data_IF_789435585635
#
_entry.id   IF_789435585635
#
_cell.length_a   1.000
_cell.length_b   1.000
_cell.length_c   1.000
_cell.angle_alpha   90.00
_cell.angle_beta   90.00
_cell.angle_gamma   90.00
#
_symmetry.space_group_name_H-M   'P 1'
#
loop_
_entity.id
_entity.type
_entity.pdbx_description
1 polymer ?
#
# COMPACT_ATOMS: atom_id res chain seq x y z
N UNK A 1 17.80 -81.42 -2.75
CA UNK A 1 18.71 -80.23 -3.50
C UNK A 1 18.35 -78.97 -3.82
N UNK A 2 18.20 -77.95 -3.21
CA UNK A 2 18.20 -76.86 -3.03
C UNK A 2 18.99 -75.92 -2.48
N UNK A 3 20.33 -75.81 -2.12
CA UNK A 3 21.31 -74.79 -1.88
C UNK A 3 22.05 -74.27 -2.80
N UNK A 4 21.29 -72.90 -2.95
CA UNK A 4 22.36 -71.80 -3.48
C UNK A 4 21.54 -70.59 -3.84
N UNK A 5 21.82 -69.77 -2.64
CA UNK A 5 22.01 -68.21 -2.86
C UNK A 5 22.11 -67.43 -1.70
N UNK A 6 23.24 -67.67 -1.02
CA UNK A 6 23.84 -66.91 0.46
C UNK A 6 25.10 -66.29 -0.78
N UNK A 7 25.06 -64.83 -0.76
CA UNK A 7 26.90 -64.17 -0.68
C UNK A 7 26.29 -63.32 -1.96
N UNK A 8 25.74 -62.06 -2.02
CA UNK A 8 26.12 -60.77 -2.35
C UNK A 8 24.93 -59.43 -2.02
N UNK A 9 25.03 -58.91 -1.48
CA UNK A 9 25.71 -58.02 -0.97
C UNK A 9 26.05 -57.05 0.36
N UNK A 10 26.46 -57.67 1.01
CA UNK A 10 27.18 -56.18 2.55
C UNK A 10 28.15 -55.39 1.42
N UNK A 11 27.70 -53.92 1.94
CA UNK A 11 28.81 -52.68 2.31
C UNK A 11 27.77 -51.78 1.59
N UNK A 12 27.18 -50.32 2.04
CA UNK A 12 26.85 -49.52 1.87
C UNK A 12 27.10 -48.92 3.63
N UNK A 13 27.96 -48.26 4.12
CA UNK A 13 28.03 -47.74 4.98
C UNK A 13 27.64 -45.99 5.06
N UNK A 14 27.01 -45.19 6.10
CA UNK A 14 26.95 -44.01 6.26
C UNK A 14 25.76 -43.12 5.80
N UNK A 15 24.41 -44.16 5.76
CA UNK A 15 23.33 -43.70 5.28
C UNK A 15 21.98 -43.65 6.33
N UNK A 16 21.80 -43.33 7.50
CA UNK A 16 21.15 -43.68 8.52
C UNK A 16 20.81 -42.71 10.23
N UNK A 17 21.72 -41.69 10.36
CA UNK A 17 21.30 -41.11 11.07
C UNK A 17 21.00 -39.66 10.60
N UNK A 18 21.67 -39.07 9.45
CA UNK A 18 21.02 -37.87 9.12
C UNK A 18 19.91 -37.61 8.58
N UNK A 19 19.32 -38.50 7.73
CA UNK A 19 18.01 -38.50 7.23
C UNK A 19 16.85 -38.70 7.98
N UNK A 20 17.38 -39.31 8.95
CA UNK A 20 16.33 -40.04 10.50
C UNK A 20 16.08 -38.39 11.23
N UNK A 21 17.23 -37.23 11.48
CA UNK A 21 17.08 -36.79 12.27
C UNK A 21 16.44 -35.54 11.45
N UNK A 22 16.47 -35.23 9.79
CA UNK A 22 16.06 -34.26 9.26
C UNK A 22 14.66 -34.92 9.45
N UNK A 23 13.96 -35.93 9.29
CA UNK A 23 12.45 -36.25 9.51
C UNK A 23 12.33 -36.29 10.75
N UNK A 24 12.99 -36.10 11.68
CA UNK A 24 12.41 -36.03 13.23
C UNK A 24 12.63 -34.26 12.89
N UNK A 25 13.17 -33.63 12.35
CA UNK A 25 13.00 -32.14 12.39
C UNK A 25 12.00 -31.69 11.45
N UNK A 26 11.57 -32.16 10.42
CA UNK A 26 10.59 -32.21 9.68
C UNK A 26 9.25 -31.94 10.09
N UNK A 27 8.71 -33.55 10.87
CA UNK A 27 7.62 -34.10 11.96
C UNK A 27 7.69 -32.41 13.47
N UNK A 28 8.71 -32.39 13.79
CA UNK A 28 8.73 -31.50 14.39
C UNK A 28 7.89 -29.76 14.33
N UNK A 29 8.47 -29.30 13.25
CA UNK A 29 8.07 -28.24 12.76
C UNK A 29 6.43 -28.37 11.85
N UNK A 30 6.13 -29.54 11.22
CA UNK A 30 4.54 -29.83 10.99
C UNK A 30 3.76 -29.71 12.17
N UNK A 31 4.27 -30.54 12.85
CA UNK A 31 3.33 -30.34 14.60
C UNK A 31 3.48 -28.95 15.15
N UNK A 32 4.53 -28.32 15.03
CA UNK A 32 4.85 -26.32 15.75
C UNK A 32 3.43 -25.73 14.76
N UNK A 33 3.37 -25.90 13.06
CA UNK A 33 2.35 -25.21 12.53
C UNK A 33 1.39 -25.83 12.74
N UNK A 34 0.66 -26.91 12.85
CA UNK A 34 -0.40 -27.69 13.67
C UNK A 34 -0.99 -26.99 14.73
N UNK A 35 -0.37 -26.84 15.55
CA UNK A 35 -0.41 -26.19 16.81
C UNK A 35 -0.48 -24.45 16.63
N UNK A 36 -0.11 -24.05 16.15
CA UNK A 36 0.34 -22.41 15.75
C UNK A 36 -1.52 -22.41 14.87
N UNK A 37 -1.81 -23.54 13.90
CA UNK A 37 -3.40 -23.29 13.12
C UNK A 37 -4.46 -23.41 13.78
N UNK A 38 -3.99 -24.26 14.84
CA UNK A 38 -4.96 -24.71 15.89
C UNK A 38 -5.35 -23.52 17.11
N UNK A 39 -4.42 -22.84 17.71
CA UNK A 39 -4.14 -21.90 18.45
C UNK A 39 -5.06 -20.61 17.49
N UNK A 40 -4.18 -20.58 16.34
CA UNK A 40 -5.14 -19.33 15.56
C UNK A 40 -6.54 -19.39 15.17
N UNK A 41 -7.14 -20.60 15.08
CA UNK A 41 -8.67 -20.82 14.53
C UNK A 41 -9.11 -21.12 16.04
N UNK A 42 -8.78 -21.08 17.07
CA UNK A 42 -9.43 -20.82 18.55
C UNK A 42 -9.67 -19.58 18.91
N UNK A 43 -8.39 -18.75 18.53
CA UNK A 43 -8.61 -17.43 18.66
C UNK A 43 -9.54 -16.53 18.11
N UNK A 44 -9.55 -16.90 17.00
CA UNK A 44 -10.73 -16.58 15.77
C UNK A 44 -12.05 -16.33 16.43
N UNK A 45 -12.11 -17.83 16.68
CA UNK A 45 -13.50 -18.49 17.03
C UNK A 45 -13.92 -18.38 18.37
N UNK A 46 -13.01 -17.86 19.37
CA UNK A 46 -13.11 -17.01 21.03
C UNK A 46 -13.40 -15.57 20.61
N UNK A 47 -12.91 -14.91 19.72
CA UNK A 47 -13.06 -13.45 18.73
C UNK A 47 -14.11 -13.86 18.45
N UNK A 48 -15.03 -14.46 17.46
CA UNK A 48 -15.92 -14.31 16.93
C UNK A 48 -17.01 -14.74 17.69
N UNK A 49 -17.18 -15.57 18.92
CA UNK A 49 -18.32 -15.49 19.96
C UNK A 49 -18.14 -13.90 21.10
N UNK A 50 -17.43 -13.27 20.74
CA UNK A 50 -17.21 -12.03 21.81
C UNK A 50 -17.92 -10.86 20.87
N UNK A 51 -18.71 -11.17 20.16
CA UNK A 51 -19.89 -10.18 19.98
C UNK A 51 -20.52 -9.88 21.24
N UNK A 52 -20.20 -8.81 21.59
CA UNK A 52 -20.22 -8.27 23.11
C UNK A 52 -21.11 -6.38 22.34
N UNK A 53 -22.62 -6.80 21.94
CA UNK A 53 -23.38 -5.46 22.07
C UNK A 53 -22.94 -4.62 22.71
N UNK A 54 -22.86 -3.57 22.31
CA UNK A 54 -21.88 -2.71 23.00
C UNK A 54 -22.54 -1.83 24.05
N UNK A 55 -23.61 -2.01 24.77
CA UNK A 55 -24.93 -1.63 25.51
C UNK A 55 -25.46 -2.61 26.35
N UNK A 56 -24.83 -3.88 26.54
CA UNK A 56 -24.73 -5.11 27.67
C UNK A 56 -26.45 -5.31 27.38
N UNK A 57 -27.19 -5.12 26.61
CA UNK A 57 -28.63 -5.24 26.43
C UNK A 57 -28.65 -6.45 25.37
N UNK A 58 -29.59 -7.55 26.01
CA UNK A 58 -29.65 -8.60 25.02
C UNK A 58 -30.24 -8.40 23.69
N UNK A 59 -29.96 -9.02 22.76
CA UNK A 59 -30.41 -9.11 21.21
C UNK A 59 -32.33 -8.74 21.20
N UNK A 60 -33.22 -9.78 22.17
CA UNK A 60 -33.84 -10.41 22.21
C UNK A 60 -34.85 -9.06 22.77
N UNK A 61 -34.34 -8.33 23.71
CA UNK A 61 -34.58 -6.87 24.17
C UNK A 61 -34.63 -5.89 23.41
N UNK A 62 -33.49 -5.94 22.31
CA UNK A 62 -34.11 -4.69 21.58
C UNK A 62 -34.97 -4.91 20.25
N UNK A 63 -34.92 -6.63 20.01
CA UNK A 63 -36.43 -6.85 19.27
C UNK A 63 -37.45 -6.57 19.82
N UNK A 64 -37.64 -6.96 21.14
CA UNK A 64 -38.96 -6.63 21.88
C UNK A 64 -39.78 -5.16 21.86
N UNK A 65 -38.52 -4.07 22.41
CA UNK A 65 -38.82 -3.03 22.29
C UNK A 65 -39.10 -2.38 21.64
N UNK A 66 -38.27 -2.80 19.99
CA UNK A 66 -38.20 -2.34 18.38
C UNK A 66 -39.68 -2.97 17.98
N UNK A 67 -40.36 -4.05 18.33
CA UNK A 67 -41.64 -4.38 17.97
C UNK A 67 -42.85 -3.87 18.53
N UNK A 68 -42.64 -3.56 20.23
CA UNK A 68 -43.54 -3.40 20.62
C UNK A 68 -43.96 -1.14 20.07
N UNK A 69 -43.14 -0.41 20.13
CA UNK A 69 -43.17 0.85 20.02
C UNK A 69 -43.00 1.01 18.18
N UNK A 70 -42.33 0.60 17.21
CA UNK A 70 -42.09 0.07 16.05
C UNK A 70 -43.09 1.28 15.22
N UNK A 71 -44.75 0.71 15.74
CA UNK A 71 -46.16 1.57 14.87
C UNK A 71 -45.91 3.00 15.83
N UNK A 72 -45.84 2.69 16.76
CA UNK A 72 -46.02 4.60 17.24
C UNK A 72 -44.94 5.27 16.66
N UNK A 73 -43.81 5.15 16.59
CA UNK A 73 -42.33 5.75 16.12
C UNK A 73 -42.94 6.18 14.71
N UNK A 74 -43.36 5.57 13.83
CA UNK A 74 -43.63 5.52 12.44
C UNK A 74 -44.80 6.62 12.48
N UNK A 75 -46.14 6.01 13.37
CA UNK A 75 -47.04 7.22 13.50
C UNK A 75 -46.81 9.12 13.85
N UNK A 76 -45.66 8.66 14.69
CA UNK A 76 -45.27 9.83 15.38
C UNK A 76 -44.69 10.65 13.87
N UNK A 77 -43.54 10.06 13.84
CA UNK A 77 -42.65 10.75 12.61
C UNK A 77 -43.44 10.97 11.46
N UNK A 78 -45.17 10.14 10.94
CA UNK A 78 -45.92 10.93 10.13
C UNK A 78 -46.55 12.30 10.30
N UNK A 79 -46.64 12.57 11.45
CA UNK A 79 -47.68 13.56 12.26
C UNK A 79 -46.46 14.65 12.78
N UNK A 80 -45.03 14.67 12.97
CA UNK A 80 -44.22 15.47 13.42
C UNK A 80 -43.86 16.88 12.72
N UNK A 81 -43.42 17.74 13.39
CA UNK A 81 -43.30 19.35 12.43
C UNK A 81 -41.68 18.56 11.91
N UNK A 82 -41.56 19.03 10.71
CA UNK A 82 -40.46 19.15 10.12
C UNK A 82 -39.26 19.50 10.96
N UNK A 83 -39.26 20.06 11.53
CA UNK A 83 -38.26 20.89 12.38
C UNK A 83 -37.92 19.77 13.43
N UNK A 84 -39.18 18.71 13.96
CA UNK A 84 -38.84 18.14 15.48
C UNK A 84 -38.26 16.68 14.94
N UNK A 85 -38.56 16.45 13.33
CA UNK A 85 -38.19 15.65 12.89
C UNK A 85 -36.60 15.65 12.69
N UNK A 86 -36.19 17.07 12.10
CA UNK A 86 -34.55 16.96 12.01
C UNK A 86 -33.99 16.92 13.18
N UNK A 87 -34.33 17.85 14.68
CA UNK A 87 -34.06 17.29 15.72
C UNK A 87 -33.66 16.11 16.45
N UNK A 88 -34.76 15.15 15.86
CA UNK A 88 -34.66 13.78 16.60
C UNK A 88 -33.57 13.04 15.58
N UNK A 89 -33.80 13.45 14.01
CA UNK A 89 -32.47 12.43 13.36
C UNK A 89 -31.15 12.60 13.78
N UNK A 90 -31.12 14.12 13.52
CA UNK A 90 -29.74 14.84 14.05
C UNK A 90 -28.93 14.24 15.34
N UNK A 91 -30.16 13.96 16.06
CA UNK A 91 -29.97 13.35 17.46
C UNK A 91 -29.87 12.24 17.49
N UNK A 92 -29.90 11.08 16.40
CA UNK A 92 -29.89 9.68 16.08
C UNK A 92 -28.32 9.69 15.38
N UNK A 93 -28.07 10.68 14.82
CA UNK A 93 -26.91 10.59 13.85
C UNK A 93 -25.68 10.65 14.91
N UNK A 94 -26.09 11.73 16.02
CA UNK A 94 -24.79 11.97 16.70
C UNK A 94 -24.36 10.79 17.32
N UNK A 95 -25.44 10.31 17.83
CA UNK A 95 -25.71 8.79 18.81
C UNK A 95 -24.79 8.24 18.25
N UNK A 96 -25.28 7.40 16.80
CA UNK A 96 -24.90 6.57 15.76
C UNK A 96 -23.37 6.78 16.07
N UNK A 97 -23.30 8.09 15.33
CA UNK A 97 -21.63 8.06 14.08
C UNK A 97 -20.55 8.56 16.05
N UNK A 98 -21.18 9.12 16.85
CA UNK A 98 -20.43 9.24 18.35
C UNK A 98 -18.99 10.56 17.50
N UNK A 99 -20.13 11.68 16.39
CA UNK A 99 -19.77 12.42 15.92
C UNK A 99 -20.16 13.48 15.72
N UNK A 100 -20.14 14.55 16.67
CA UNK A 100 -20.73 16.11 17.13
C UNK A 100 -20.89 16.68 15.98
N UNK A 101 -20.12 16.43 15.57
CA UNK A 101 -19.84 17.57 14.40
C UNK A 101 -20.83 17.15 13.12
N UNK A 102 -21.37 16.38 12.88
CA UNK A 102 -22.09 15.77 11.37
C UNK A 102 -22.89 16.01 11.54
N UNK A 103 -23.65 16.79 11.02
CA UNK A 103 -24.78 17.57 10.73
C UNK A 103 -26.04 17.13 9.60
N UNK A 104 -26.90 17.05 9.80
CA UNK A 104 -27.75 16.55 8.02
C UNK A 104 -29.30 17.37 8.62
N UNK A 105 -29.72 17.62 7.86
CA UNK A 105 -30.89 18.61 7.79
C UNK A 105 -32.21 18.38 7.06
N UNK A 106 -33.07 18.93 6.68
CA UNK A 106 -34.49 18.97 5.27
C UNK A 106 -34.37 17.45 5.72
N UNK A 107 -34.46 16.49 6.36
CA UNK A 107 -35.01 15.48 6.65
C UNK A 107 -36.42 15.45 6.21
N UNK A 108 -36.74 14.27 4.74
CA UNK A 108 -37.53 14.42 4.29
C UNK A 108 -37.77 12.59 4.16
N UNK A 109 -39.23 12.08 4.16
CA UNK A 109 -39.49 10.41 3.93
C UNK A 109 -39.48 10.27 2.57
N UNK A 110 -39.11 9.28 2.10
CA UNK A 110 -38.64 8.44 0.86
C UNK A 110 -40.01 8.16 0.49
N UNK A 111 -40.72 8.47 -1.28
CA UNK A 111 -41.44 8.44 -1.86
C UNK A 111 -41.96 6.95 -2.09
N UNK A 112 -40.62 6.26 -2.56
CA UNK A 112 -40.58 5.25 -3.38
C UNK A 112 -40.29 4.14 -2.64
N UNK A 113 -40.03 4.44 -0.75
CA UNK A 113 -39.70 3.13 -0.04
C UNK A 113 -41.14 2.38 0.94
N UNK A 114 -40.45 1.54 1.95
CA UNK A 114 -41.35 1.37 3.15
C UNK A 114 -41.88 2.82 3.98
N UNK A 115 -42.74 2.78 4.46
CA UNK A 115 -43.16 4.14 5.62
C UNK A 115 -42.37 3.71 6.49
N UNK A 116 -41.51 5.05 6.54
CA UNK A 116 -40.39 5.19 7.92
C UNK A 116 -39.10 5.29 7.27
N UNK A 117 -38.83 5.70 6.48
CA UNK A 117 -37.28 5.82 5.67
C UNK A 117 -37.51 7.29 5.66
N UNK A 118 -36.47 8.06 6.04
CA UNK A 118 -36.17 9.23 5.93
C UNK A 118 -34.49 9.55 5.40
N UNK A 119 -34.77 10.43 4.46
CA UNK A 119 -33.42 10.92 3.59
C UNK A 119 -33.20 12.14 4.32
N UNK A 120 -31.90 12.89 5.03
CA UNK A 120 -31.24 14.13 4.34
C UNK A 120 -31.05 14.58 2.85
N UNK A 121 -31.36 15.94 2.70
CA UNK A 121 -31.07 16.14 1.57
C UNK A 121 -29.84 16.39 1.00
N UNK A 122 -28.77 17.04 1.88
CA UNK A 122 -27.13 17.16 1.68
C UNK A 122 -26.61 15.85 1.49
N UNK A 123 -26.48 15.10 2.60
CA UNK A 123 -25.56 14.13 3.06
C UNK A 123 -25.73 12.75 2.54
N UNK A 124 -26.77 12.42 2.01
CA UNK A 124 -27.13 11.03 1.21
C UNK A 124 -27.76 9.93 2.52
N UNK A 125 -27.84 10.55 3.79
CA UNK A 125 -27.66 9.62 4.78
C UNK A 125 -29.03 9.15 4.88
N UNK A 126 -29.62 7.97 5.57
CA UNK A 126 -30.84 7.26 4.86
C UNK A 126 -31.05 6.60 6.38
N UNK A 127 -32.30 6.82 7.51
CA UNK A 127 -32.30 6.53 8.60
C UNK A 127 -33.88 5.25 8.12
N UNK A 128 -33.44 4.26 8.52
CA UNK A 128 -34.80 3.19 8.85
C UNK A 128 -35.41 3.50 10.05
N UNK A 129 -36.31 4.14 10.29
CA UNK A 129 -36.56 4.17 11.57
C UNK A 129 -37.54 2.80 12.18
N UNK A 130 -37.82 1.85 11.31
CA UNK A 130 -38.61 0.77 11.65
C UNK A 130 -37.45 -0.60 12.13
N UNK A 131 -36.19 -0.48 11.43
CA UNK A 131 -35.01 -1.51 11.95
C UNK A 131 -34.04 -0.57 12.65
N UNK A 132 -34.08 0.80 12.75
CA UNK A 132 -33.45 1.81 13.64
C UNK A 132 -32.10 1.40 12.81
N UNK A 133 -31.61 1.27 11.15
CA UNK A 133 -30.57 1.29 10.87
C UNK A 133 -30.02 2.47 10.17
N UNK A 134 -29.19 3.14 9.86
CA UNK A 134 -28.49 3.79 9.81
C UNK A 134 -27.63 3.89 8.15
N UNK A 135 -28.26 4.29 7.30
CA UNK A 135 -27.36 3.93 5.71
C UNK A 135 -26.51 5.36 5.05
N UNK A 136 -25.78 4.80 4.29
CA UNK A 136 -25.27 5.92 3.65
C UNK A 136 -24.92 5.66 2.31
N UNK A 137 -25.70 6.55 1.19
CA UNK A 137 -25.97 5.88 -0.50
C UNK A 137 -26.34 4.49 -0.14
N UNK A 138 -27.10 3.70 0.42
CA UNK A 138 -27.71 2.38 0.49
C UNK A 138 -26.72 1.42 0.85
N UNK A 139 -25.47 1.95 1.90
CA UNK A 139 -24.36 1.40 2.11
C UNK A 139 -24.67 1.05 4.18
N UNK A 140 -23.97 0.26 4.54
CA UNK A 140 -24.28 0.72 6.31
C UNK A 140 -22.93 1.53 6.68
N UNK A 141 -23.24 2.13 7.59
CA UNK A 141 -22.45 2.90 8.05
C UNK A 141 -21.43 2.12 9.16
N UNK A 142 -20.30 2.10 8.93
CA UNK A 142 -19.52 1.49 10.22
C UNK A 142 -18.59 2.11 10.46
N UNK A 143 -17.53 1.99 11.65
CA UNK A 143 -16.03 2.49 12.20
C UNK A 143 -15.38 2.08 10.52
N UNK A 144 -14.35 3.47 10.57
CA UNK A 144 -13.10 2.53 9.34
C UNK A 144 -12.33 1.58 9.68
N UNK A 145 -12.34 0.53 8.86
CA UNK A 145 -10.87 -0.32 9.44
C UNK A 145 -9.95 -0.28 10.00
N UNK A 146 -9.53 -0.97 10.98
CA UNK A 146 -8.34 -0.44 11.79
C UNK A 146 -7.25 -0.84 11.09
N UNK A 147 -7.39 -1.53 10.15
CA UNK A 147 -5.87 -1.52 9.36
C UNK A 147 -6.02 -0.34 8.12
N UNK A 148 -7.02 0.77 7.90
CA UNK A 148 -6.81 1.85 7.27
C UNK A 148 -6.59 2.99 8.55
N UNK A 149 -7.24 2.79 9.51
CA UNK A 149 -7.17 4.05 10.49
C UNK A 149 -6.16 4.28 10.74
N UNK A 150 -5.24 3.10 11.25
CA UNK A 150 -3.94 2.92 12.24
C UNK A 150 -2.64 3.42 11.03
N UNK A 151 -3.21 3.82 10.02
CA UNK A 151 -1.89 4.61 8.78
C UNK A 151 -1.32 5.70 9.08
N UNK A 152 -0.32 6.38 8.88
CA UNK A 152 0.14 7.56 9.15
C UNK A 152 -0.10 8.12 8.29
N UNK A 153 -0.90 8.10 6.81
CA UNK A 153 -1.70 8.88 6.16
C UNK A 153 -2.72 8.97 7.03
N UNK A 154 -3.59 8.27 7.67
CA UNK A 154 -4.81 8.53 7.93
C UNK A 154 -4.76 9.70 9.06
N UNK A 155 -3.76 9.24 9.66
CA UNK A 155 -3.26 9.80 11.33
C UNK A 155 -2.99 11.31 11.09
N UNK A 156 -2.26 11.33 10.04
CA UNK A 156 -1.80 13.16 9.74
C UNK A 156 -3.41 13.60 9.00
N UNK A 157 -4.03 12.83 8.13
CA UNK A 157 -5.56 14.14 7.89
C UNK A 157 -6.57 14.33 8.60
N UNK A 158 -6.84 13.47 9.40
CA UNK A 158 -7.97 12.75 10.18
C UNK A 158 -7.77 13.08 11.60
N UNK A 159 -6.30 13.05 12.33
CA UNK A 159 -5.96 13.05 13.64
C UNK A 159 -6.17 11.61 14.16
N UNK A 160 -6.65 12.08 15.67
CA UNK A 160 -6.86 10.58 16.57
C UNK A 160 -8.86 10.25 16.60
N UNK A 161 -9.27 11.38 16.01
CA UNK A 161 -10.71 10.84 15.92
C UNK A 161 -11.63 9.69 15.23
N UNK A 162 -12.64 8.98 16.01
CA UNK A 162 -12.68 7.96 15.05
C UNK A 162 -13.73 8.67 14.33
N UNK A 163 -13.64 7.97 13.16
CA UNK A 163 -14.27 8.23 11.68
C UNK A 163 -14.97 6.74 11.52
N UNK A 164 -16.27 7.21 10.77
CA UNK A 164 -17.03 6.11 10.22
C UNK A 164 -16.81 6.54 8.61
N UNK A 165 -17.63 5.22 8.15
CA UNK A 165 -17.59 5.18 6.53
C UNK A 165 -18.47 4.41 6.20
N UNK A 166 -19.25 4.37 4.61
CA UNK A 166 -19.67 3.31 3.72
C UNK A 166 -18.61 2.63 3.13
N UNK A 167 -18.87 1.21 2.86
CA UNK A 167 -18.61 0.72 1.88
C UNK A 167 -18.97 1.40 0.85
N UNK A 168 -18.15 1.16 -0.44
CA UNK A 168 -18.62 2.01 -1.89
C UNK A 168 -18.35 0.24 -2.38
N UNK A 169 -16.93 -0.10 -2.63
CA UNK A 169 -16.70 -1.60 -3.17
C UNK A 169 -15.61 -2.52 -2.42
N UNK A 170 -15.80 -3.88 -2.23
CA UNK A 170 -14.54 -4.27 -2.18
C UNK A 170 -14.38 -5.78 -3.13
N UNK A 171 -12.81 -5.55 -3.51
CA UNK A 171 -12.40 -6.71 -4.37
C UNK A 171 -11.75 -7.25 -3.85
N UNK A 172 -10.79 -8.07 -4.27
CA UNK A 172 -9.69 -9.51 -4.07
C UNK A 172 -8.94 -8.52 -3.22
N UNK A 173 -8.03 -7.52 -4.41
CA UNK A 173 -7.16 -6.76 -3.63
C UNK A 173 -7.27 -5.44 -3.24
N UNK A 174 -8.14 -4.83 -3.37
CA UNK A 174 -9.05 -3.76 -3.03
C UNK A 174 -10.16 -3.17 -1.94
N UNK A 175 -10.01 -2.60 -1.12
CA UNK A 175 -11.05 -2.03 -0.37
C UNK A 175 -11.66 -0.92 -0.75
N UNK A 176 -12.98 0.01 -0.58
CA UNK A 176 -12.49 1.33 -1.25
C UNK A 176 -14.21 1.91 -0.18
N UNK A 177 -13.75 2.69 0.77
CA UNK A 177 -14.88 3.21 1.90
C UNK A 177 -14.47 4.87 1.50
N UNK A 178 -15.99 4.95 1.68
CA UNK A 178 -16.27 6.82 2.01
C UNK A 178 -16.45 7.10 3.14
N UNK A 179 -15.55 8.08 3.91
CA UNK A 179 -15.63 8.80 4.65
C UNK A 179 -17.39 9.99 5.06
N UNK A 180 -18.00 9.07 6.01
CA UNK A 180 -19.10 9.89 6.22
C UNK A 180 -19.07 11.58 6.50
N UNK A 181 -19.79 12.36 6.40
CA UNK A 181 -20.38 13.87 6.50
C UNK A 181 -18.37 14.21 6.05
N UNK A 182 -18.02 14.09 5.27
CA UNK A 182 -16.76 14.39 4.50
C UNK A 182 -16.55 13.95 2.96
N UNK A 183 -16.26 14.55 2.15
CA UNK A 183 -15.77 14.37 0.90
C UNK A 183 -14.54 13.97 0.33
N UNK A 184 -14.49 12.79 1.53
CA UNK A 184 -13.35 11.84 1.21
C UNK A 184 -13.47 9.96 0.72
N UNK A 185 -12.54 9.75 -0.09
CA UNK A 185 -12.27 8.33 0.15
C UNK A 185 -11.57 7.95 0.57
N UNK A 186 -11.33 6.80 0.69
CA UNK A 186 -10.29 6.04 1.39
C UNK A 186 -9.96 4.76 0.90
N UNK A 187 -9.07 3.83 -0.13
CA UNK A 187 -8.33 3.37 -1.25
C UNK A 187 -7.53 1.93 -0.16
N UNK A 188 -7.80 1.32 -0.01
CA UNK A 188 -6.71 0.07 0.36
C UNK A 188 -6.15 -0.42 -0.60
N UNK A 189 -4.88 -1.29 -1.26
CA UNK A 189 -4.49 -2.31 -1.62
C UNK A 189 -3.53 -3.06 -0.73
N UNK A 190 -4.09 -4.25 -0.64
CA UNK A 190 -2.88 -5.11 -0.03
C UNK A 190 -1.79 -5.52 -0.68
N UNK A 191 -0.55 -6.10 -0.14
CA UNK A 191 0.76 -6.11 -0.12
C UNK A 191 0.56 -6.96 -2.03
N UNK A 192 1.04 -6.47 -3.25
CA UNK A 192 1.48 -6.91 -4.31
C UNK A 192 2.02 -8.77 -4.19
N UNK A 193 1.52 -9.86 -4.48
CA UNK A 193 1.79 -10.95 -4.85
C UNK A 193 2.90 -11.26 -5.66
N UNK A 194 3.52 -10.38 -6.29
CA UNK A 194 4.79 -10.38 -7.13
C UNK A 194 4.16 -10.74 -8.77
N UNK A 195 3.10 -11.25 -8.56
CA UNK A 195 2.56 -11.48 -10.14
C UNK A 195 1.72 -10.67 -10.77
N UNK A 196 1.11 -9.53 -9.77
CA UNK A 196 0.73 -8.19 -10.32
C UNK A 196 1.45 -7.28 -11.13
N UNK A 197 0.85 -6.94 -12.13
CA UNK A 197 1.39 -6.05 -12.99
C UNK A 197 0.69 -4.60 -12.19
N UNK A 198 1.75 -3.99 -11.61
CA UNK A 198 1.67 -2.50 -11.26
C UNK A 198 1.48 -1.57 -12.29
N UNK A 199 0.95 -0.43 -12.22
CA UNK A 199 1.20 0.84 -13.27
C UNK A 199 2.35 1.50 -13.24
N UNK A 200 3.08 1.73 -14.31
CA UNK A 200 4.24 2.52 -14.38
C UNK A 200 5.45 1.83 -13.82
N UNK A 201 5.21 0.23 -13.44
CA UNK A 201 6.49 -0.29 -13.25
C UNK A 201 7.12 -0.87 -14.60
N UNK A 202 8.41 -0.77 -14.55
CA UNK A 202 9.24 -1.10 -15.68
C UNK A 202 8.70 -2.75 -16.08
N UNK A 203 8.90 -3.22 -17.64
CA UNK A 203 8.38 -4.53 -17.72
C UNK A 203 9.95 -5.36 -18.10
N UNK A 204 10.21 -6.72 -17.93
CA UNK A 204 11.23 -7.34 -18.53
C UNK A 204 11.32 -7.48 -19.90
N UNK A 205 12.50 -7.51 -20.25
CA UNK A 205 12.62 -7.60 -21.61
C UNK A 205 13.35 -9.00 -21.55
N UNK A 206 12.98 -10.05 -22.22
CA UNK A 206 13.54 -11.21 -21.83
C UNK A 206 14.13 -11.53 -20.91
N UNK A 207 13.36 -11.78 -19.41
CA UNK A 207 13.39 -12.21 -18.40
C UNK A 207 14.32 -11.25 -17.76
N UNK A 208 14.62 -9.98 -18.20
CA UNK A 208 15.48 -9.03 -17.72
C UNK A 208 17.02 -9.14 -18.02
N UNK A 209 17.55 -9.66 -18.58
CA UNK A 209 18.46 -10.30 -19.51
C UNK A 209 18.74 -9.27 -20.81
N UNK A 210 18.01 -8.74 -21.31
CA UNK A 210 18.56 -7.93 -22.68
C UNK A 210 17.84 -6.52 -22.24
N UNK A 211 17.32 -6.14 -20.78
CA UNK A 211 17.04 -5.18 -20.74
C UNK A 211 15.25 -4.78 -20.05
N UNK A 212 14.68 -3.40 -20.33
CA UNK A 212 13.75 -3.01 -19.65
C UNK A 212 12.98 -2.16 -20.71
N UNK A 213 11.51 -2.23 -20.75
CA UNK A 213 10.98 -1.09 -21.06
C UNK A 213 10.16 -0.21 -20.17
N UNK A 214 10.02 1.10 -20.50
CA UNK A 214 9.52 1.94 -18.76
C UNK A 214 9.15 2.98 -19.27
N UNK A 215 8.00 3.59 -19.21
CA UNK A 215 7.27 4.50 -19.66
C UNK A 215 7.49 4.69 -21.60
N UNK A 216 7.50 3.81 -22.06
CA UNK A 216 7.14 3.81 -23.55
C UNK A 216 9.07 4.07 -24.13
N UNK A 217 9.95 3.74 -23.66
CA UNK A 217 11.48 3.73 -23.92
C UNK A 217 11.93 2.51 -23.79
N UNK A 218 12.93 1.85 -24.38
CA UNK A 218 13.45 0.86 -24.60
C UNK A 218 14.82 1.30 -23.64
N UNK A 219 15.18 0.09 -22.90
CA UNK A 219 16.87 0.03 -22.07
C UNK A 219 17.66 -0.80 -22.00
N UNK A 220 18.00 -1.14 -23.04
CA UNK A 220 18.73 -2.18 -23.85
C UNK A 220 20.13 -2.45 -23.83
N UNK A 221 21.28 -1.09 -23.50
CA UNK A 221 22.49 -0.70 -23.31
C UNK A 221 23.01 -0.75 -22.30
N UNK A 222 23.77 -1.98 -21.90
CA UNK A 222 24.39 -2.10 -20.84
C UNK A 222 25.14 -0.99 -20.04
N UNK A 223 25.17 -1.09 -19.02
CA UNK A 223 26.10 0.25 -17.86
C UNK A 223 26.57 0.00 -16.98
N UNK A 224 28.05 0.25 -16.47
CA UNK A 224 28.85 0.69 -17.14
C UNK A 224 28.96 -0.17 -18.49
N UNK A 225 29.74 0.44 -19.90
CA UNK A 225 29.90 -0.38 -21.30
C UNK A 225 31.11 0.30 -21.64
N UNK A 226 32.23 -0.60 -21.99
CA UNK A 226 33.59 -0.19 -23.23
C UNK A 226 33.08 0.49 -24.48
N UNK A 227 31.59 0.24 -24.52
CA UNK A 227 31.10 0.61 -25.74
C UNK A 227 30.69 2.01 -25.45
N UNK A 228 30.68 2.48 -24.43
CA UNK A 228 29.95 4.26 -24.33
C UNK A 228 30.66 4.85 -25.30
N UNK A 229 29.68 6.02 -25.91
CA UNK A 229 30.26 7.01 -26.73
C UNK A 229 30.97 8.00 -26.25
N UNK A 230 31.91 8.84 -26.90
CA UNK A 230 32.43 9.99 -26.37
C UNK A 230 31.61 11.43 -25.95
N UNK A 231 30.25 11.38 -26.71
CA UNK A 231 29.25 12.56 -26.47
C UNK A 231 28.31 11.56 -24.85
N UNK A 232 28.38 10.83 -24.74
CA UNK A 232 27.84 10.41 -23.51
C UNK A 232 28.50 10.36 -21.96
N UNK A 233 29.92 10.13 -22.41
CA UNK A 233 31.10 9.76 -21.01
C UNK A 233 30.09 10.68 -20.12
N UNK A 234 29.62 12.11 -19.97
CA UNK A 234 29.28 12.81 -18.68
C UNK A 234 28.30 12.13 -17.75
N UNK A 235 27.23 11.33 -18.53
CA UNK A 235 26.75 9.80 -18.07
C UNK A 235 27.34 9.20 -16.61
N UNK A 236 28.43 8.63 -17.55
CA UNK A 236 29.37 7.96 -16.48
C UNK A 236 30.27 8.43 -15.52
N UNK A 237 30.62 9.95 -15.67
CA UNK A 237 31.17 10.99 -14.88
C UNK A 237 30.72 11.56 -13.80
N UNK A 238 29.12 11.28 -13.86
CA UNK A 238 28.28 11.35 -12.67
C UNK A 238 28.09 11.07 -12.08
N UNK A 239 27.45 9.35 -12.52
CA UNK A 239 27.06 8.24 -11.97
C UNK A 239 28.49 6.95 -11.47
N UNK A 240 29.67 7.43 -12.27
CA UNK A 240 30.63 6.45 -11.05
C UNK A 240 30.96 6.55 -9.97
N UNK A 241 31.30 8.14 -9.38
CA UNK A 241 31.28 8.29 -8.50
C UNK A 241 30.33 8.27 -7.11
N UNK A 242 29.11 9.08 -7.62
CA UNK A 242 28.14 7.75 -6.94
C UNK A 242 28.18 6.73 -6.31
N UNK A 243 28.22 5.71 -7.28
CA UNK A 243 28.03 4.24 -7.09
C UNK A 243 29.43 3.60 -6.26
N UNK A 244 30.13 4.42 -6.58
CA UNK A 244 32.01 3.74 -6.27
C UNK A 244 31.81 4.24 -4.60
N UNK A 245 31.88 5.51 -4.31
CA UNK A 245 31.63 6.12 -3.18
C UNK A 245 30.46 5.35 -1.55
N UNK A 246 29.98 4.31 -2.31
CA UNK A 246 29.06 3.42 -1.70
C UNK A 246 29.50 1.88 -1.77
N UNK A 247 30.05 1.27 -3.43
CA UNK A 247 30.36 0.02 -3.02
C UNK A 247 31.85 -0.18 -3.37
N UNK A 248 32.99 0.97 -3.85
CA UNK A 248 33.94 1.06 -3.31
C UNK A 248 34.45 0.51 -5.05
N UNK A 249 33.61 -0.59 -5.73
CA UNK A 249 33.79 -1.09 -7.15
C UNK A 249 33.27 -1.68 -8.08
N UNK A 250 32.71 -1.31 -9.06
CA UNK A 250 31.60 -1.50 -9.68
C UNK A 250 31.53 -2.87 -9.48
N UNK A 251 32.78 -4.01 -9.60
CA UNK A 251 32.30 -5.55 -9.45
C UNK A 251 31.43 -5.81 -8.14
N UNK A 252 31.38 -5.21 -7.12
CA UNK A 252 30.40 -5.20 -5.87
C UNK A 252 29.21 -4.49 -6.25
N UNK A 253 28.85 -4.12 -7.22
CA UNK A 253 27.44 -3.30 -7.39
C UNK A 253 26.79 -4.15 -7.81
N UNK A 254 25.19 -4.53 -6.37
CA UNK A 254 24.33 -5.70 -6.96
C UNK A 254 24.01 -5.57 -8.44
N UNK A 255 23.62 -4.79 -9.18
CA UNK A 255 22.93 -4.77 -10.01
C UNK A 255 23.19 -4.91 -10.98
N UNK A 256 24.77 -4.31 -10.92
CA UNK A 256 25.93 -4.88 -12.21
C UNK A 256 26.41 -6.26 -12.36
N UNK A 257 26.75 -6.98 -11.12
CA UNK A 257 26.59 -8.13 -11.23
C UNK A 257 26.12 -8.78 -11.86
N UNK A 258 24.49 -8.59 -11.36
CA UNK A 258 23.24 -9.27 -11.87
C UNK A 258 23.39 -8.79 -13.46
N UNK A 259 24.11 -7.82 -14.65
CA UNK A 259 23.86 -7.56 -15.72
C UNK A 259 22.61 -6.81 -15.74
N UNK A 260 21.68 -6.07 -14.85
CA UNK A 260 20.57 -5.38 -14.87
C UNK A 260 20.97 -3.68 -14.47
N UNK A 261 21.76 -3.15 -15.14
CA UNK A 261 21.46 -1.80 -15.28
C UNK A 261 21.93 -1.60 -16.75
N UNK A 262 21.18 -0.51 -16.77
CA UNK A 262 21.07 -0.16 -18.71
C UNK A 262 20.76 0.92 -18.97
N UNK A 263 21.29 1.61 -19.95
CA UNK A 263 20.74 3.07 -20.86
C UNK A 263 19.51 2.76 -21.75
N UNK A 264 18.93 3.66 -22.30
CA UNK A 264 18.12 3.85 -23.24
C UNK A 264 18.38 3.29 -24.32
N UNK A 265 18.22 2.25 -25.25
CA UNK A 265 18.28 1.45 -26.25
C UNK A 265 19.28 3.05 -27.68
N UNK A 266 18.16 3.88 -27.52
CA UNK A 266 18.86 5.04 -28.16
C UNK A 266 19.99 5.83 -27.78
N UNK A 267 20.77 6.02 -28.44
CA UNK A 267 21.69 7.03 -27.77
C UNK A 267 21.29 8.54 -27.31
N UNK A 268 22.02 9.09 -26.38
CA UNK A 268 21.56 10.36 -25.91
C UNK A 268 22.08 11.21 -26.95
N UNK A 269 21.26 12.68 -27.12
CA UNK A 269 21.57 12.89 -28.42
C UNK A 269 22.68 14.39 -27.49
N UNK A 270 23.38 14.91 -28.56
CA UNK A 270 24.22 15.76 -27.88
C UNK A 270 23.90 17.36 -27.57
N UNK A 271 22.84 17.17 -28.01
CA UNK A 271 22.24 18.47 -27.28
C UNK A 271 21.32 18.32 -26.18
N UNK A 272 21.53 17.26 -25.42
CA UNK A 272 20.12 16.66 -24.38
C UNK A 272 21.00 17.21 -23.04
N UNK A 273 20.36 17.43 -22.31
CA UNK A 273 20.71 18.20 -20.76
C UNK A 273 20.31 17.38 -20.08
N UNK A 274 19.87 16.21 -19.75
CA UNK A 274 19.62 15.08 -19.12
C UNK A 274 19.67 13.76 -19.58
N UNK A 275 19.76 12.88 -19.18
CA UNK A 275 19.74 11.15 -19.39
C UNK A 275 19.50 10.34 -17.80
N UNK A 276 18.93 9.35 -18.34
CA UNK A 276 18.47 7.98 -17.59
C UNK A 276 18.97 6.96 -17.94
N UNK A 277 19.38 5.99 -16.98
CA UNK A 277 20.00 5.32 -16.47
C UNK A 277 18.92 3.94 -15.63
N UNK A 278 18.78 3.16 -15.86
CA UNK A 278 17.93 2.12 -15.07
C UNK A 278 18.53 0.83 -14.63
N UNK A 279 18.23 0.87 -13.39
CA UNK A 279 19.09 -0.78 -13.17
C UNK A 279 17.78 -1.31 -12.07
N UNK A 280 17.90 -3.02 -11.67
CA UNK A 280 17.18 -3.66 -11.41
C UNK A 280 18.62 -4.43 -10.15
N UNK A 281 17.89 -4.03 -8.78
CA UNK A 281 18.57 -4.69 -7.81
C UNK A 281 17.55 -5.46 -6.94
N UNK A 282 17.71 -7.09 -7.54
CA UNK A 282 16.97 -8.07 -6.84
C UNK A 282 15.31 -7.33 -7.54
N UNK A 283 14.95 -7.04 -6.08
CA UNK A 283 13.14 -6.74 -6.85
C UNK A 283 13.29 -4.73 -6.42
N UNK A 284 13.48 -4.47 -6.65
CA UNK A 284 13.87 -2.56 -6.23
C UNK A 284 14.70 -2.56 -7.48
N UNK A 285 13.66 -1.37 -8.30
CA UNK A 285 13.87 -0.71 -9.21
C UNK A 285 14.52 0.80 -8.76
N UNK A 286 15.91 0.99 -9.27
CA UNK A 286 16.82 2.13 -9.32
C UNK A 286 16.53 2.75 -10.94
N UNK A 287 16.42 4.41 -10.70
CA UNK A 287 16.49 5.15 -11.63
C UNK A 287 17.88 6.32 -11.09
N UNK A 288 18.26 6.02 -12.21
CA UNK A 288 19.45 7.52 -11.92
C UNK A 288 18.92 8.25 -12.92
N UNK A 289 19.46 9.25 -12.79
CA UNK A 289 18.59 10.44 -13.54
C UNK A 289 19.88 11.72 -13.23
N UNK A 290 20.48 12.20 -14.78
CA UNK A 290 21.32 13.05 -14.62
C UNK A 290 21.23 14.19 -15.51
N UNK A 291 22.13 15.07 -14.88
CA UNK A 291 21.50 16.62 -15.52
C UNK A 291 23.39 17.12 -15.47
N UNK A 292 23.38 17.10 -16.84
CA UNK A 292 24.99 17.56 -18.09
C UNK A 292 25.27 18.33 -17.40
N UNK A 293 24.31 20.11 -17.40
CA UNK A 293 25.28 21.09 -17.04
C UNK A 293 25.37 21.67 -15.55
N UNK A 294 24.79 20.39 -14.70
CA UNK A 294 24.37 21.09 -12.98
C UNK A 294 25.74 19.69 -12.86
N UNK A 295 26.12 18.93 -13.67
CA UNK A 295 26.71 17.68 -13.38
C UNK A 295 26.43 16.92 -12.15
N UNK A 296 25.42 16.86 -12.04
CA UNK A 296 24.42 16.15 -10.70
C UNK A 296 23.97 14.87 -11.31
N UNK A 297 23.72 14.20 -10.24
CA UNK A 297 23.41 12.49 -10.48
C UNK A 297 22.01 12.54 -9.18
N UNK A 298 21.27 12.19 -9.79
CA UNK A 298 19.60 11.92 -8.63
C UNK A 298 19.35 10.28 -8.68
N UNK A 299 19.56 9.94 -7.50
CA UNK A 299 18.58 8.33 -7.35
C UNK A 299 17.49 8.23 -7.20
N UNK A 300 16.19 7.85 -7.69
CA UNK A 300 14.94 7.71 -7.22
C UNK A 300 15.05 6.09 -7.65
N UNK A 301 13.91 5.59 -6.46
CA UNK A 301 13.51 4.21 -6.01
C UNK A 301 11.76 3.96 -6.38
N UNK A 302 11.53 3.45 -7.61
CA UNK A 302 10.52 3.45 -8.00
C UNK A 302 9.22 2.87 -6.58
N UNK A 303 8.57 3.74 -5.97
CA UNK A 303 7.86 3.07 -4.86
C UNK A 303 6.43 2.41 -5.40
N UNK A 304 5.69 1.82 -4.59
CA UNK A 304 4.38 1.30 -4.69
C UNK A 304 3.76 1.64 -3.84
N UNK A 305 2.48 2.70 -4.88
CA UNK A 305 1.15 3.35 -3.77
C UNK A 305 -0.06 2.88 -4.36
N UNK A 306 -0.86 2.48 -4.11
CA UNK A 306 -2.40 2.49 -4.68
C UNK A 306 -1.66 1.84 -6.36
N UNK A 307 -1.36 0.72 -6.07
CA UNK A 307 -0.77 -0.05 -7.64
C UNK A 307 -0.24 0.65 -8.30
N UNK A 308 0.17 1.73 -8.08
CA UNK A 308 1.27 2.20 -8.94
C UNK A 308 2.58 2.55 -8.68
N UNK A 309 4.01 2.47 -9.87
CA UNK A 309 4.98 2.69 -9.06
C UNK A 309 5.43 4.52 -9.19
N UNK A 310 5.88 5.15 -8.25
CA UNK A 310 6.23 6.73 -8.05
C UNK A 310 7.41 6.93 -8.43
N UNK A 311 8.35 7.22 -8.60
CA UNK A 311 9.64 7.82 -8.49
C UNK A 311 9.91 8.41 -7.20
N UNK A 312 10.63 8.05 -6.02
CA UNK A 312 10.90 8.92 -5.13
C UNK A 312 11.99 8.93 -5.07
N UNK A 313 12.32 10.48 -4.67
CA UNK A 313 13.69 10.46 -4.73
C UNK A 313 14.33 9.89 -3.43
N UNK A 314 16.02 9.19 -3.50
CA UNK A 314 16.78 9.07 -2.08
C UNK A 314 17.81 8.95 -2.47
N UNK A 315 18.41 10.05 -3.09
CA UNK A 315 20.01 10.30 -3.14
C UNK A 315 19.94 11.48 -4.08
N UNK A 316 20.56 12.63 -3.91
CA UNK A 316 21.13 13.42 -4.86
C UNK A 316 22.78 13.64 -4.46
N UNK A 317 23.37 13.83 -5.22
CA UNK A 317 25.15 14.46 -5.15
C UNK A 317 25.26 15.33 -4.96
N UNK A 318 23.78 16.28 -5.68
CA UNK A 318 24.53 17.66 -5.03
C UNK A 318 22.76 18.36 -4.33
N UNK A 319 23.01 18.84 -3.22
CA UNK A 319 21.55 19.14 -2.22
C UNK A 319 21.17 20.67 -2.73
N UNK A 320 21.97 21.61 -3.16
CA UNK A 320 21.65 22.63 -3.16
C UNK A 320 20.92 23.17 -4.65
N UNK A 321 20.50 21.90 -6.11
CA UNK A 321 20.38 21.96 -6.99
C UNK A 321 18.60 21.18 -6.81
N UNK A 322 18.57 20.20 -5.77
CA UNK A 322 17.32 19.51 -5.53
C UNK A 322 16.35 20.52 -4.96
N UNK A 323 15.09 20.12 -5.36
CA UNK A 323 13.73 20.16 -4.69
C UNK A 323 13.65 19.93 -2.98
N UNK A 324 13.90 18.64 -3.14
CA UNK A 324 13.48 17.90 -1.87
C UNK A 324 14.87 17.87 -0.70
N UNK A 325 14.39 18.72 0.41
CA UNK A 325 15.32 18.91 1.49
C UNK A 325 15.99 17.98 1.83
N UNK A 326 16.86 16.79 1.59
CA UNK A 326 17.80 16.06 2.30
C UNK A 326 18.89 16.69 2.79
N UNK A 327 19.10 15.91 3.84
CA UNK A 327 20.27 16.50 5.06
C UNK A 327 21.43 15.84 4.49
N UNK A 328 22.52 16.69 4.39
CA UNK A 328 24.02 15.84 4.25
C UNK A 328 24.69 15.16 4.95
N UNK A 329 25.00 14.15 4.62
CA UNK A 329 26.13 13.68 5.83
C UNK A 329 26.66 14.48 6.44
N UNK A 330 27.00 14.08 8.07
CA UNK A 330 27.70 15.48 9.06
C UNK A 330 28.60 14.36 9.38
N UNK A 331 29.06 13.02 9.36
CA UNK A 331 29.71 12.40 10.16
C UNK A 331 31.59 12.69 9.39
N UNK A 332 32.20 12.84 10.86
CA UNK A 332 33.87 12.92 9.90
C UNK A 332 34.31 11.74 9.07
N UNK A 333 35.06 11.92 7.80
CA UNK A 333 35.16 11.35 7.00
C UNK A 333 37.11 10.96 7.16
N UNK A 334 36.78 9.88 6.63
CA UNK A 334 38.09 9.73 6.51
C UNK A 334 39.44 9.48 5.45
N UNK A 335 38.44 10.46 4.24
CA UNK A 335 39.35 10.66 3.38
C UNK A 335 39.05 12.04 2.28
N UNK A 336 40.05 12.60 1.59
CA UNK A 336 38.69 13.73 -0.03
C UNK A 336 38.00 13.61 -0.56
N UNK A 337 36.91 14.12 -0.21
CA UNK A 337 35.78 14.33 -1.29
C UNK A 337 36.17 13.74 -3.09
N UNK A 338 35.14 13.04 -3.50
CA UNK A 338 35.11 13.60 -5.26
C UNK A 338 34.43 14.61 -4.91
N UNK A 339 34.84 15.72 -6.11
CA UNK A 339 34.17 17.42 -5.87
C UNK A 339 32.65 16.86 -5.76
N UNK A 340 32.13 16.29 -7.07
CA UNK A 340 30.43 15.74 -7.26
C UNK A 340 29.89 15.66 -6.22
N UNK A 341 30.49 15.03 -5.28
CA UNK A 341 29.96 14.51 -3.59
C UNK A 341 29.76 15.14 -2.44
N UNK A 342 30.37 17.07 -2.96
CA UNK A 342 30.96 17.13 -1.40
C UNK A 342 29.69 18.07 -0.80
N UNK A 343 28.21 17.92 -1.44
CA UNK A 343 27.47 18.44 -1.13
C UNK A 343 25.95 17.02 -0.97
N UNK A 344 26.25 15.80 -1.37
CA UNK A 344 25.76 14.43 -1.44
C UNK A 344 25.07 14.62 -0.20
N UNK A 345 23.79 13.70 -0.43
CA UNK A 345 22.80 13.27 0.55
C UNK A 345 21.90 11.94 0.20
N UNK A 346 21.78 11.80 1.18
CA UNK A 346 20.29 9.93 1.06
C UNK A 346 21.77 9.31 0.55
N UNK A 347 21.13 8.07 0.64
CA UNK A 347 21.90 6.62 -0.01
C UNK A 347 20.85 6.09 -0.84
N UNK A 348 22.37 5.73 -1.78
CA UNK A 348 22.04 4.48 -2.99
C UNK A 348 21.66 3.23 -3.02
N UNK A 349 21.62 2.53 -2.15
CA UNK A 349 21.06 1.44 -0.92
C UNK A 349 20.00 1.29 -0.58
N UNK A 350 19.14 1.88 -0.18
CA UNK A 350 17.82 1.92 0.37
C UNK A 350 17.12 1.12 -0.18
N UNK A 351 16.45 0.45 1.00
CA UNK A 351 15.59 -0.88 0.02
C UNK A 351 14.34 -0.40 0.28
N UNK A 352 13.41 -1.18 -0.51
CA UNK A 352 11.69 -0.88 -1.21
C UNK A 352 10.99 -1.97 -0.96
N UNK A 353 10.80 -2.56 -0.02
CA UNK A 353 9.65 -3.72 0.00
C UNK A 353 8.06 -3.21 -0.38
N UNK A 354 7.89 -4.05 -1.24
CA UNK A 354 6.38 -3.92 -1.04
C UNK A 354 5.61 -4.30 0.00
N UNK A 355 4.29 -3.27 0.07
CA UNK A 355 3.44 -3.31 1.04
C UNK A 355 2.05 -2.90 0.75
N UNK A 356 1.09 -2.80 1.94
CA UNK A 356 -0.05 -2.59 1.88
C UNK A 356 -0.06 -0.97 1.61
N UNK A 357 -0.83 -0.78 0.37
CA UNK A 357 -0.93 0.95 0.32
C UNK A 357 -2.35 1.71 0.51
N UNK A 358 -2.39 2.58 1.27
CA UNK A 358 -3.81 3.38 1.51
C UNK A 358 -3.55 4.54 0.67
N UNK A 359 -4.53 4.83 -0.25
CA UNK A 359 -4.95 6.37 -0.97
C UNK A 359 -5.92 6.94 -0.62
N UNK A 360 -5.56 8.11 0.00
CA UNK A 360 -6.90 9.36 0.35
C UNK A 360 -7.23 10.17 -0.47
N UNK A 361 -8.30 10.52 -1.13
CA UNK A 361 -8.49 11.11 -2.37
C UNK A 361 -9.78 11.85 -1.76
N UNK A 362 -9.78 13.48 -2.20
CA UNK A 362 -11.13 13.96 -2.04
C UNK A 362 -11.92 13.53 -3.14
N UNK A 363 -13.30 13.83 -3.21
CA UNK A 363 -14.14 14.12 -4.22
C UNK A 363 -13.49 15.87 -4.76
N UNK A 364 -13.77 15.88 -5.92
CA UNK A 364 -13.77 16.98 -6.63
C UNK A 364 -14.71 17.17 -6.77
N UNK A 365 -15.69 18.51 -6.11
CA UNK A 365 -16.80 19.24 -5.84
C UNK A 365 -17.11 19.41 -7.27
N UNK A 366 -18.12 18.90 -7.79
CA UNK A 366 -19.03 18.83 -9.13
C UNK A 366 -19.09 20.77 -9.89
N UNK A 367 -19.07 21.50 -8.64
CA UNK A 367 -19.22 22.85 -9.36
C UNK A 367 -17.88 23.64 -8.98
N UNK A 368 -17.02 22.75 -9.59
CA UNK A 368 -15.07 23.51 -9.90
C UNK A 368 -15.37 22.83 -11.22
N UNK A 369 -15.94 22.30 -12.11
CA UNK A 369 -15.61 22.20 -13.37
C UNK A 369 -16.85 22.65 -14.29
N UNK A 370 -17.30 23.85 -14.10
CA UNK A 370 -17.79 25.29 -14.96
C UNK A 370 -17.15 25.86 -15.55
#
# INVERSE_FOLDING_TARGET
MAYLAFLQTWHSPGLGQGAMEEEKKRRLREMKEEKKRKKSKEELEAERVRVETPLFVPEHVYFDMLNTHRTALVQWFGKAQPKEVDAVMQGILRVATRNPKLQSKDWVPRKDEPIGVFCGKREEIEVNVQSVELYFRNSHIEPVPNHMARTDDFALIFGKEPQHCALVAAHEHRQWVRLVGRSYNIRRWDEPDGKQTLVNMPSLLDGGNRGFVWQGEEYSRPFPSDKIRPEEMWIVKCIEPVVLSEFGQWKKVPYVKAKRFYMRKDPVPETAFSAVVIALDKDVWRVFKVIRHLKACFMFVLKEHGRRMYPSLVYTSDTRVCYYSMKPDTSDRGGPYHPLLRHAAGKITVKNPLRDSVVISRDVAKDDIE
#
